data_IF_358132446416
#
_entry.id   IF_358132446416
#
_cell.length_a   1.000
_cell.length_b   1.000
_cell.length_c   1.000
_cell.angle_alpha   90.00
_cell.angle_beta   90.00
_cell.angle_gamma   90.00
#
_symmetry.space_group_name_H-M   'P 1'
#
loop_
_entity.id
_entity.type
_entity.pdbx_description
1 polymer ?
#
# COMPACT_ATOMS: atom_id res chain seq x y z
N UNK A 1 29.12 26.00 -31.10
CA UNK A 1 27.83 25.66 -31.21
C UNK A 1 27.61 24.66 -30.74
N UNK A 2 27.34 24.03 -29.35
CA UNK A 2 27.18 22.32 -29.34
C UNK A 2 25.53 22.33 -28.75
N UNK A 3 24.93 22.04 -29.49
CA UNK A 3 23.78 21.78 -29.17
C UNK A 3 23.52 20.27 -28.63
N UNK A 4 23.12 20.26 -26.98
CA UNK A 4 22.86 18.87 -26.37
C UNK A 4 21.07 18.43 -26.54
N UNK A 5 21.01 17.59 -26.85
CA UNK A 5 19.46 17.04 -26.95
C UNK A 5 19.10 15.61 -26.38
N UNK A 6 19.63 15.74 -25.10
CA UNK A 6 19.27 14.18 -24.01
C UNK A 6 18.14 14.08 -24.50
N UNK A 7 17.98 13.08 -24.83
CA UNK A 7 16.36 12.43 -24.86
C UNK A 7 16.55 11.27 -23.66
N UNK A 8 16.13 11.92 -22.47
CA UNK A 8 15.20 11.21 -20.99
C UNK A 8 14.33 10.72 -21.08
N UNK A 9 14.35 9.10 -21.54
CA UNK A 9 13.33 8.23 -21.56
C UNK A 9 12.52 8.08 -20.03
N UNK A 10 11.63 9.51 -19.88
CA UNK A 10 11.01 9.39 -18.52
C UNK A 10 10.18 7.76 -18.49
N UNK A 11 10.39 7.17 -17.44
CA UNK A 11 9.89 6.43 -16.47
C UNK A 11 8.72 6.91 -16.13
N UNK A 12 7.79 6.27 -16.16
CA UNK A 12 6.24 7.11 -15.67
C UNK A 12 6.26 6.62 -14.59
N UNK A 13 6.09 8.20 -13.80
CA UNK A 13 5.61 8.40 -12.37
C UNK A 13 4.28 7.64 -12.14
N UNK A 14 4.82 6.62 -11.09
CA UNK A 14 3.30 6.15 -10.35
C UNK A 14 3.08 7.81 -9.08
N UNK A 15 1.97 8.43 -9.62
CA UNK A 15 1.33 9.82 -9.42
C UNK A 15 0.29 8.15 -8.21
N UNK A 16 0.96 8.21 -7.30
CA UNK A 16 -0.42 8.03 -5.78
C UNK A 16 -0.28 9.40 -4.99
N UNK A 17 -1.36 9.90 -5.30
CA UNK A 17 -0.57 10.98 -4.61
C UNK A 17 -2.29 10.24 -3.33
N UNK A 18 -1.37 9.96 -2.22
CA UNK A 18 -2.06 9.35 -0.85
C UNK A 18 -1.45 9.82 0.52
N UNK A 19 -1.27 11.07 0.30
CA UNK A 19 -1.00 11.67 1.44
C UNK A 19 -1.57 12.24 2.35
N UNK A 20 -2.44 11.75 3.04
CA UNK A 20 -3.10 12.41 4.19
C UNK A 20 -2.15 12.40 5.31
N UNK A 21 -1.27 13.59 5.59
CA UNK A 21 -0.20 13.67 6.83
C UNK A 21 -1.12 14.29 7.72
N UNK A 22 -2.12 13.53 8.65
CA UNK A 22 -1.91 13.99 9.95
C UNK A 22 -0.71 14.47 10.48
N UNK A 23 -0.13 15.94 10.67
CA UNK A 23 0.95 16.21 11.75
C UNK A 23 0.01 16.21 13.08
N UNK A 24 -0.02 15.02 13.83
CA UNK A 24 -0.09 15.60 15.18
C UNK A 24 1.24 15.46 15.71
N UNK A 25 1.15 16.66 16.43
CA UNK A 25 1.97 16.94 18.38
C UNK A 25 3.25 16.70 17.67
N UNK A 26 4.15 17.88 17.89
CA UNK A 26 5.80 18.32 18.11
C UNK A 26 5.85 17.83 19.87
N UNK A 27 5.92 16.69 20.35
CA UNK A 27 6.23 16.86 21.93
C UNK A 27 8.14 16.36 21.83
N UNK A 28 8.01 17.53 22.48
CA UNK A 28 10.31 17.67 22.84
C UNK A 28 10.04 16.03 23.64
N UNK A 29 10.99 15.47 23.13
CA UNK A 29 11.70 14.49 24.05
C UNK A 29 13.11 14.98 24.67
N UNK A 30 13.20 15.66 25.90
CA UNK A 30 14.08 15.74 26.70
C UNK A 30 15.48 14.36 27.27
N UNK A 31 16.06 14.20 27.07
CA UNK A 31 16.89 13.34 26.92
C UNK A 31 17.09 12.98 28.73
N UNK A 32 16.84 12.06 28.92
CA UNK A 32 17.06 11.56 30.61
C UNK A 32 17.07 10.26 30.05
N UNK A 33 18.53 9.63 30.52
CA UNK A 33 19.18 8.36 30.58
C UNK A 33 18.14 7.34 31.17
N UNK A 34 17.61 6.11 30.35
CA UNK A 34 17.15 4.80 31.01
C UNK A 34 18.35 4.02 30.90
N UNK A 35 18.43 3.39 32.43
CA UNK A 35 19.68 2.34 32.52
C UNK A 35 19.23 1.28 31.71
N UNK A 36 20.61 0.94 31.03
CA UNK A 36 20.19 -0.81 30.24
C UNK A 36 20.43 -1.84 30.98
N UNK A 37 18.94 -2.25 31.72
CA UNK A 37 19.15 -3.40 32.24
C UNK A 37 19.20 -4.61 30.83
N UNK A 38 20.02 -5.20 31.26
CA UNK A 38 20.50 -6.05 30.56
C UNK A 38 18.80 -7.38 30.60
N UNK A 39 18.14 -6.77 29.49
CA UNK A 39 17.09 -7.94 28.81
C UNK A 39 17.48 -8.90 28.03
N UNK A 40 17.67 -9.87 28.80
CA UNK A 40 17.74 -11.34 27.80
C UNK A 40 17.56 -11.44 26.43
N UNK A 41 18.43 -11.17 25.72
CA UNK A 41 18.71 -10.99 24.35
C UNK A 41 18.04 -12.17 23.73
N UNK A 42 18.17 -13.25 24.21
CA UNK A 42 17.83 -14.73 23.85
C UNK A 42 15.99 -14.68 23.71
N UNK A 43 15.42 -14.18 24.66
CA UNK A 43 13.86 -14.58 24.50
C UNK A 43 13.73 -13.49 23.36
N UNK A 44 14.10 -12.15 23.22
CA UNK A 44 13.57 -11.33 21.99
C UNK A 44 13.85 -11.77 20.87
N UNK A 45 15.04 -12.35 20.52
CA UNK A 45 15.30 -13.13 19.42
C UNK A 45 14.45 -14.32 19.39
N UNK A 46 13.85 -14.98 20.16
CA UNK A 46 13.35 -15.93 19.95
C UNK A 46 11.63 -15.89 19.53
N UNK A 47 11.32 -14.71 20.29
CA UNK A 47 9.65 -14.44 20.10
C UNK A 47 9.57 -13.52 18.78
N UNK A 48 10.65 -12.55 18.13
CA UNK A 48 10.42 -12.20 17.09
C UNK A 48 10.65 -13.02 15.93
N UNK A 49 11.56 -14.19 16.07
CA UNK A 49 11.31 -14.97 15.08
C UNK A 49 10.18 -16.01 15.03
N UNK A 50 9.22 -16.08 15.89
CA UNK A 50 8.04 -16.99 16.23
C UNK A 50 7.04 -16.11 15.37
N UNK A 51 7.48 -14.69 15.40
CA UNK A 51 6.50 -13.49 15.04
C UNK A 51 6.52 -13.87 13.90
N UNK A 52 7.59 -13.84 13.47
CA UNK A 52 8.02 -13.40 12.05
C UNK A 52 7.67 -15.17 10.90
N UNK A 53 7.81 -16.54 11.83
CA UNK A 53 6.99 -17.57 11.28
C UNK A 53 5.97 -17.56 11.04
N UNK A 54 4.86 -17.06 11.88
CA UNK A 54 3.21 -16.74 12.07
C UNK A 54 3.26 -16.10 11.26
N UNK A 55 3.73 -15.09 11.14
CA UNK A 55 3.46 -14.37 9.87
C UNK A 55 3.37 -14.44 8.23
N UNK A 56 4.38 -15.43 7.87
CA UNK A 56 4.60 -16.23 6.76
C UNK A 56 3.49 -17.13 6.51
N UNK A 57 3.00 -17.89 7.63
CA UNK A 57 1.92 -18.92 7.64
C UNK A 57 0.60 -18.08 7.63
N UNK A 58 0.30 -16.99 8.28
CA UNK A 58 -0.64 -15.77 8.08
C UNK A 58 -0.76 -15.25 6.36
N UNK A 59 0.14 -14.70 5.97
CA UNK A 59 0.42 -14.33 4.37
C UNK A 59 -0.13 -15.74 3.53
N UNK A 60 0.42 -16.60 3.58
CA UNK A 60 -0.05 -17.68 3.12
C UNK A 60 -1.26 -18.72 2.83
N UNK A 61 -1.76 -17.89 4.14
CA UNK A 61 -3.71 -17.99 4.39
C UNK A 61 -4.05 -16.98 3.45
N UNK A 62 -3.72 -15.99 3.43
CA UNK A 62 -4.87 -14.55 2.40
C UNK A 62 -4.36 -15.04 1.02
N UNK A 63 -3.14 -16.14 0.41
CA UNK A 63 -3.21 -16.12 -0.94
C UNK A 63 -2.14 -15.37 -1.49
N UNK A 64 -1.18 -14.50 -0.59
CA UNK A 64 -0.68 -13.07 -0.92
C UNK A 64 0.08 -13.80 -2.65
N UNK A 65 0.57 -15.02 -2.42
CA UNK A 65 1.51 -14.95 -3.41
C UNK A 65 0.87 -15.29 -4.78
N UNK A 66 -0.54 -15.67 -5.14
CA UNK A 66 -1.28 -15.55 -6.00
C UNK A 66 -1.93 -14.36 -6.60
N UNK A 67 -1.64 -13.44 -5.31
CA UNK A 67 -2.43 -11.96 -5.65
C UNK A 67 -1.39 -11.33 -6.08
N UNK A 68 -0.36 -11.58 -5.70
CA UNK A 68 1.23 -10.73 -6.09
C UNK A 68 1.20 -10.96 -7.57
N UNK A 69 1.52 -12.36 -7.85
CA UNK A 69 1.67 -12.85 -9.44
C UNK A 69 0.33 -12.00 -10.22
N UNK A 70 -1.15 -12.40 -9.91
CA UNK A 70 -2.32 -12.04 -10.26
C UNK A 70 -1.92 -10.55 -10.98
N UNK A 71 -1.41 -9.53 -9.68
CA UNK A 71 -1.32 -8.11 -10.40
C UNK A 71 0.11 -8.13 -10.78
N UNK A 72 1.14 -8.63 -11.14
CA UNK A 72 1.87 -8.53 -12.18
C UNK A 72 1.57 -8.93 -13.91
N UNK A 73 0.44 -10.02 -13.71
CA UNK A 73 0.01 -10.23 -14.62
C UNK A 73 -0.80 -8.83 -15.43
N UNK A 74 -1.27 -8.27 -14.31
CA UNK A 74 -2.45 -7.49 -15.01
C UNK A 74 -1.83 -6.44 -15.28
N UNK A 75 -0.33 -5.88 -14.72
CA UNK A 75 0.15 -4.86 -14.97
C UNK A 75 1.02 -4.49 -16.14
N UNK A 76 1.65 -5.99 -16.62
CA UNK A 76 2.49 -6.70 -17.47
C UNK A 76 1.36 -6.10 -18.64
N UNK A 77 -0.06 -6.86 -18.61
CA UNK A 77 -1.17 -6.73 -20.13
C UNK A 77 -1.88 -5.35 -20.16
N UNK A 78 -1.48 -4.54 -19.34
CA UNK A 78 -1.77 -2.81 -19.40
C UNK A 78 -0.99 -2.14 -19.87
N UNK A 79 0.46 -2.70 -19.76
CA UNK A 79 1.48 -1.99 -20.79
C UNK A 79 1.11 -2.78 -22.34
N UNK A 80 0.76 -3.61 -22.07
CA UNK A 80 0.69 -4.17 -23.88
C UNK A 80 -0.25 -3.58 -24.51
N UNK A 81 -1.32 -3.63 -23.78
CA UNK A 81 -3.04 -2.65 -23.74
C UNK A 81 -2.68 -1.18 -24.39
N UNK A 82 -1.84 -0.59 -23.79
CA UNK A 82 -1.03 0.28 -23.85
C UNK A 82 -0.20 0.73 -25.16
N UNK A 83 0.50 -0.34 -25.14
CA UNK A 83 1.19 -0.43 -26.51
C UNK A 83 1.72 -1.95 -26.87
N UNK A 84 1.02 -1.65 -28.09
CA UNK A 84 0.58 -3.33 -28.46
C UNK A 84 2.03 -3.44 -28.84
N UNK A 85 2.70 -3.06 -29.45
CA UNK A 85 4.76 -3.54 -29.81
C UNK A 85 5.39 -4.06 -28.60
N UNK A 86 5.23 -3.72 -27.39
CA UNK A 86 5.51 -4.81 -25.99
C UNK A 86 4.90 -5.94 -26.20
N UNK A 87 4.16 -6.84 -26.86
CA UNK A 87 3.27 -7.72 -26.73
C UNK A 87 4.82 -8.74 -27.03
N UNK A 88 5.85 -8.96 -28.01
CA UNK A 88 6.79 -9.59 -27.94
C UNK A 88 8.15 -10.04 -27.26
N UNK A 89 7.50 -8.40 -26.19
CA UNK A 89 8.44 -8.67 -25.03
C UNK A 89 7.94 -8.19 -23.64
N UNK A 90 6.60 -8.83 -23.70
CA UNK A 90 5.59 -9.36 -22.65
C UNK A 90 6.27 -10.17 -21.56
N UNK A 91 7.01 -11.30 -21.93
CA UNK A 91 7.23 -12.09 -21.08
C UNK A 91 8.79 -11.52 -20.29
N UNK A 92 9.48 -11.02 -20.69
CA UNK A 92 10.92 -9.99 -20.29
C UNK A 92 10.49 -9.11 -19.36
N UNK A 93 9.02 -8.30 -19.48
CA UNK A 93 8.67 -7.48 -18.96
C UNK A 93 7.58 -8.33 -17.56
N UNK A 94 7.23 -9.11 -17.68
CA UNK A 94 6.67 -9.76 -16.37
C UNK A 94 7.33 -10.49 -15.84
N UNK A 95 9.09 -10.89 -16.20
CA UNK A 95 10.01 -11.57 -16.07
C UNK A 95 10.70 -10.31 -15.02
N UNK A 96 11.20 -8.84 -15.46
CA UNK A 96 11.67 -8.62 -14.78
C UNK A 96 10.41 -7.53 -13.20
N UNK A 97 9.30 -7.44 -13.52
CA UNK A 97 8.39 -7.25 -12.39
C UNK A 97 8.63 -8.47 -11.72
N UNK A 98 8.51 -9.62 -11.47
CA UNK A 98 8.61 -10.70 -11.01
C UNK A 98 9.83 -10.97 -9.79
N UNK A 99 10.93 -10.32 -10.74
CA UNK A 99 12.23 -10.01 -9.99
C UNK A 99 12.37 -9.30 -9.08
N UNK A 100 11.76 -8.07 -8.77
CA UNK A 100 11.72 -6.92 -8.15
C UNK A 100 10.50 -6.60 -7.42
N UNK A 101 9.21 -7.24 -7.56
CA UNK A 101 7.84 -7.12 -6.80
C UNK A 101 7.38 -8.22 -7.08
N UNK A 102 8.06 -9.36 -7.47
CA UNK A 102 7.59 -10.70 -6.94
C UNK A 102 7.33 -10.73 -5.71
N UNK A 103 6.60 -12.18 -5.33
CA UNK A 103 6.38 -12.65 -3.83
C UNK A 103 7.59 -12.84 -3.47
N UNK A 104 8.45 -13.41 -3.66
CA UNK A 104 9.33 -14.19 -3.49
C UNK A 104 10.92 -12.86 -3.04
N UNK A 105 10.67 -11.80 -3.55
CA UNK A 105 11.65 -10.27 -3.74
C UNK A 105 11.09 -9.38 -2.12
N UNK A 106 9.45 -10.04 -2.00
CA UNK A 106 9.12 -9.27 -0.93
C UNK A 106 8.53 -9.65 0.32
N UNK A 107 8.54 -10.90 0.60
CA UNK A 107 7.25 -11.77 1.38
C UNK A 107 8.48 -11.92 2.83
N UNK A 108 9.65 -11.48 2.89
CA UNK A 108 10.26 -11.62 3.56
C UNK A 108 10.04 -10.14 4.45
N UNK A 109 10.31 -8.65 3.67
CA UNK A 109 9.76 -7.85 4.56
C UNK A 109 8.67 -7.40 4.97
N UNK A 110 7.41 -8.31 3.87
CA UNK A 110 5.95 -8.24 4.28
C UNK A 110 5.92 -9.05 6.09
N UNK A 111 6.45 -10.30 5.72
CA UNK A 111 6.74 -10.69 7.14
C UNK A 111 7.18 -9.97 8.52
N UNK A 112 8.01 -9.42 8.08
CA UNK A 112 9.01 -8.82 9.38
C UNK A 112 8.18 -7.68 9.60
N UNK A 113 7.19 -7.07 8.64
CA UNK A 113 6.15 -5.51 8.75
C UNK A 113 5.26 -6.02 9.36
N UNK A 114 4.52 -7.24 9.51
CA UNK A 114 3.53 -7.71 10.29
C UNK A 114 4.42 -8.39 11.60
N UNK A 115 4.94 -9.03 11.39
CA UNK A 115 5.93 -9.51 12.99
C UNK A 115 6.38 -8.43 13.65
N UNK A 116 6.57 -7.13 13.31
CA UNK A 116 6.74 -5.54 14.04
C UNK A 116 5.03 -5.43 14.93
N UNK A 117 4.05 -5.12 14.12
CA UNK A 117 2.88 -5.08 14.21
C UNK A 117 1.97 -5.86 14.85
N UNK A 118 2.25 -7.48 15.41
CA UNK A 118 1.29 -8.16 15.92
C UNK A 118 2.22 -9.16 16.62
N UNK A 119 1.82 -9.74 17.65
CA UNK A 119 2.52 -10.91 18.18
C UNK A 119 1.73 -12.08 17.64
N UNK A 120 2.91 -13.05 18.08
CA UNK A 120 2.72 -14.20 17.22
C UNK A 120 1.50 -14.63 17.63
N UNK A 121 0.63 -14.82 18.98
CA UNK A 121 -0.66 -15.30 19.38
C UNK A 121 -1.76 -14.67 18.33
N UNK A 122 -0.82 -13.27 18.28
CA UNK A 122 -2.22 -12.51 17.08
C UNK A 122 -1.85 -12.77 15.66
N UNK A 123 -1.19 -13.54 15.15
CA UNK A 123 -0.96 -13.65 13.71
C UNK A 123 -1.48 -14.65 13.85
N UNK A 124 -1.04 -16.08 15.15
CA UNK A 124 -1.62 -17.38 14.71
C UNK A 124 -3.22 -17.12 14.97
N UNK A 125 -4.39 -16.08 15.44
CA UNK A 125 -5.13 -16.04 15.94
C UNK A 125 -5.96 -15.62 14.46
N UNK A 126 -5.20 -14.96 13.63
CA UNK A 126 -5.48 -13.85 12.28
C UNK A 126 -5.57 -15.50 11.69
N UNK A 127 -4.62 -15.98 11.37
CA UNK A 127 -4.31 -17.27 11.03
C UNK A 127 -5.36 -18.65 10.82
N UNK A 128 -5.71 -18.77 11.87
CA UNK A 128 -7.28 -19.44 12.05
C UNK A 128 -8.44 -18.79 11.75
N UNK A 129 -8.28 -17.91 11.38
CA UNK A 129 -9.57 -16.60 11.58
C UNK A 129 -9.89 -17.07 9.83
N UNK A 130 -8.90 -16.45 9.08
CA UNK A 130 -8.40 -16.55 7.55
C UNK A 130 -8.83 -18.25 7.27
N UNK A 131 -8.33 -18.80 7.73
CA UNK A 131 -8.78 -20.19 7.13
C UNK A 131 -10.19 -20.26 7.30
N UNK A 132 -11.11 -19.87 7.85
CA UNK A 132 -12.30 -19.88 7.84
C UNK A 132 -13.26 -19.88 6.76
N UNK A 133 -14.57 -20.09 6.23
CA UNK A 133 -14.88 -19.61 4.98
C UNK A 133 -15.21 -18.09 5.13
N UNK A 134 -15.39 -17.48 6.46
CA UNK A 134 -15.84 -16.31 6.19
C UNK A 134 -14.79 -15.83 5.88
N UNK A 135 -13.53 -15.42 6.79
CA UNK A 135 -12.15 -14.96 6.72
C UNK A 135 -11.57 -14.95 5.28
N UNK A 136 -12.11 -16.37 4.70
CA UNK A 136 -11.38 -16.35 3.09
C UNK A 136 -12.73 -15.33 2.11
N UNK A 137 -13.90 -15.18 2.48
CA UNK A 137 -14.49 -14.54 1.83
C UNK A 137 -14.18 -12.97 2.21
N UNK A 138 -13.79 -12.65 3.51
CA UNK A 138 -13.23 -11.06 3.64
C UNK A 138 -12.06 -10.62 3.30
N UNK A 139 -11.00 -11.34 3.01
CA UNK A 139 -9.85 -11.11 1.75
C UNK A 139 -10.15 -10.82 1.08
N UNK A 140 -11.35 -11.83 -0.04
CA UNK A 140 -11.75 -11.61 -1.31
C UNK A 140 -12.75 -10.43 -1.48
N UNK A 141 -13.10 -10.30 -0.82
CA UNK A 141 -14.48 -8.94 -1.24
C UNK A 141 -13.96 -7.75 -0.52
N UNK A 142 -12.77 -7.41 0.38
CA UNK A 142 -12.22 -6.54 0.69
C UNK A 142 -11.84 -5.20 -0.09
N UNK A 143 -11.14 -5.44 -1.41
CA UNK A 143 -11.02 -4.60 -1.85
C UNK A 143 -12.20 -4.04 -2.88
N UNK A 144 -13.04 -5.29 -3.26
CA UNK A 144 -14.50 -4.66 -4.09
C UNK A 144 -14.87 -3.78 -2.87
N UNK A 145 -14.99 -3.74 -1.40
CA UNK A 145 -16.04 -3.10 -0.95
C UNK A 145 -14.85 -1.52 -0.74
N UNK A 146 -13.96 -1.65 -0.72
CA UNK A 146 -13.05 -0.22 -0.51
C UNK A 146 -13.57 0.41 -2.15
N UNK A 147 -13.29 -0.53 -3.20
CA UNK A 147 -13.86 0.42 -4.43
C UNK A 147 -14.88 0.65 -4.38
N UNK A 148 -15.97 0.10 -3.90
CA UNK A 148 -17.35 0.62 -4.12
C UNK A 148 -17.80 1.92 -3.37
N UNK A 149 -17.36 1.78 -1.89
CA UNK A 149 -16.68 2.82 -1.13
C UNK A 149 -16.53 3.75 -1.52
N UNK A 150 -15.59 3.78 -2.70
CA UNK A 150 -14.77 5.20 -3.24
C UNK A 150 -16.17 6.00 -3.93
N UNK A 151 -16.08 4.69 -5.23
CA UNK A 151 -17.56 5.22 -5.85
C UNK A 151 -18.79 6.27 -4.91
N UNK A 152 -18.99 5.50 -3.97
CA UNK A 152 -20.01 6.12 -3.49
C UNK A 152 -19.47 7.18 -2.93
N UNK A 153 -18.07 7.91 -2.93
CA UNK A 153 -17.73 9.09 -1.93
C UNK A 153 -17.78 10.10 -3.20
N UNK A 154 -17.34 9.78 -4.78
CA UNK A 154 -17.45 10.35 -6.04
C UNK A 154 -18.56 10.86 -6.30
N UNK A 155 -19.43 9.62 -6.54
CA UNK A 155 -21.16 9.98 -6.52
C UNK A 155 -21.21 11.60 -6.10
N UNK A 156 -21.67 11.11 -4.45
CA UNK A 156 -21.82 11.88 -3.75
C UNK A 156 -21.39 13.46 -4.00
N UNK A 157 -20.09 13.55 -4.03
CA UNK A 157 -19.15 14.66 -4.52
C UNK A 157 -19.45 15.67 -5.58
N UNK A 158 -19.92 14.37 -7.32
CA UNK A 158 -20.58 14.88 -7.93
C UNK A 158 -21.73 15.82 -8.10
N UNK A 159 -22.77 15.47 -7.44
CA UNK A 159 -23.96 15.55 -7.25
C UNK A 159 -24.16 16.79 -6.43
N UNK A 160 -23.24 17.12 -5.62
CA UNK A 160 -23.46 18.35 -4.45
C UNK A 160 -22.04 19.14 -5.33
N UNK A 161 -21.49 18.91 -7.00
CA UNK A 161 -20.50 20.00 -7.15
C UNK A 161 -21.19 21.33 -7.49
N UNK A 162 -22.42 21.59 -7.84
CA UNK A 162 -22.85 23.08 -8.10
C UNK A 162 -23.29 23.73 -6.59
N UNK A 163 -23.50 23.02 -5.83
CA UNK A 163 -23.68 23.49 -4.32
C UNK A 163 -22.43 24.12 -3.76
N UNK A 164 -21.74 23.36 -3.90
CA UNK A 164 -20.21 23.94 -4.00
C UNK A 164 -19.47 25.36 -4.40
N UNK A 165 -19.41 25.08 -5.80
CA UNK A 165 -19.66 26.37 -6.72
C UNK A 165 -20.09 27.15 -6.17
N UNK A 166 -21.63 27.42 -6.06
CA UNK A 166 -22.36 28.74 -5.86
C UNK A 166 -22.07 28.86 -4.51
N UNK A 167 -21.76 28.04 -2.92
CA UNK A 167 -20.93 28.54 -1.77
C UNK A 167 -19.49 29.74 -2.30
N UNK A 168 -18.60 28.84 -3.05
CA UNK A 168 -17.30 29.44 -2.96
C UNK A 168 -17.67 30.43 -3.86
N UNK A 169 -18.40 31.31 -4.83
CA UNK A 169 -19.03 31.97 -5.51
C UNK A 169 -18.97 33.24 -4.34
N UNK A 170 -20.05 32.74 -3.76
CA UNK A 170 -20.85 33.37 -2.67
C UNK A 170 -19.70 34.00 -1.49
N UNK A 171 -18.37 33.27 -1.28
CA UNK A 171 -17.77 33.49 -0.18
C UNK A 171 -16.41 34.45 -0.92
N UNK A 172 -16.28 34.46 -2.57
CA UNK A 172 -15.36 35.28 -2.78
C UNK A 172 -15.94 36.45 -3.19
N UNK A 173 -16.88 36.80 -3.11
CA UNK A 173 -17.74 38.07 -3.32
C UNK A 173 -17.31 38.55 -2.11
N UNK A 174 -17.89 38.19 -1.26
CA UNK A 174 -17.79 38.78 0.27
C UNK A 174 -16.22 38.81 0.54
N UNK A 175 -15.76 38.58 0.30
CA UNK A 175 -13.92 38.66 0.40
C UNK A 175 -13.46 40.25 -0.42
N UNK A 176 -14.84 40.17 -1.62
CA UNK A 176 -13.68 41.14 -2.76
C UNK A 176 -14.84 42.69 -2.27
N UNK A 177 -15.94 42.58 -1.52
CA UNK A 177 -16.53 43.99 -1.11
C UNK A 177 -15.97 44.22 0.53
N UNK A 178 -14.97 43.85 0.69
CA UNK A 178 -14.15 44.19 2.25
C UNK A 178 -13.42 45.06 1.80
N UNK A 179 -12.67 45.62 0.76
CA UNK A 179 -11.44 46.08 0.06
C UNK A 179 -12.04 47.54 -0.50
#
# INVERSE_FOLDING_TARGET
MIKSTTKTLVLLALALPLSLQAQCGQGKSTNDKMPMQEMNVSKVTIDAHKANSAAFTLLATMNMKESYEGMIKRITNMQVNAKPELKAIAPMIEAFFTKYMGWEAQRGDIAALYAKNYTSKELEALSKFYQTPLGQKTVQIMPQLAAASAQIGQSRMMKHMPEMKAMIDAELKKVNTKK
#
